data_IF_157327890092
#
_entry.id   IF_157327890092
#
_cell.length_a   1.000
_cell.length_b   1.000
_cell.length_c   1.000
_cell.angle_alpha   90.00
_cell.angle_beta   90.00
_cell.angle_gamma   90.00
#
_symmetry.space_group_name_H-M   'P 1'
#
loop_
_entity.id
_entity.type
_entity.pdbx_description
1 polymer ?
#
# COMPACT_ATOMS: atom_id res chain seq x y z
N UNK A 1 -31.22 1.61 -17.38
CA UNK A 1 -29.70 0.73 -17.95
C UNK A 1 -28.96 1.55 -16.76
N UNK A 2 -28.74 1.19 -15.63
CA UNK A 2 -27.77 1.96 -15.09
C UNK A 2 -26.54 1.30 -15.18
N UNK A 3 -25.54 1.67 -15.99
CA UNK A 3 -24.30 1.04 -16.21
C UNK A 3 -23.94 1.41 -15.21
N UNK A 4 -23.72 0.10 -13.73
CA UNK A 4 -22.71 0.04 -13.02
C UNK A 4 -21.01 0.95 -13.32
N UNK A 5 -21.11 2.32 -12.77
CA UNK A 5 -19.57 2.66 -12.97
C UNK A 5 -18.49 1.30 -13.03
N UNK A 6 -18.30 1.12 -14.18
CA UNK A 6 -17.64 0.04 -13.89
C UNK A 6 -16.26 -0.02 -13.27
N UNK A 7 -16.50 -0.65 -11.97
CA UNK A 7 -15.74 -1.03 -11.44
C UNK A 7 -14.13 -1.59 -11.90
N UNK A 8 -12.99 -0.63 -12.22
CA UNK A 8 -11.68 -0.64 -12.80
C UNK A 8 -11.03 -1.18 -11.87
N UNK A 9 -10.44 -2.41 -12.00
CA UNK A 9 -9.70 -3.19 -10.91
C UNK A 9 -8.42 -2.77 -10.87
N UNK A 10 -7.90 -2.63 -12.56
CA UNK A 10 -6.37 -2.26 -12.81
C UNK A 10 -6.03 -1.00 -12.19
N UNK A 11 -7.13 0.25 -12.14
CA UNK A 11 -7.18 1.64 -11.59
C UNK A 11 -7.03 1.68 -10.36
N UNK A 12 -8.15 0.77 -9.42
CA UNK A 12 -7.88 0.63 -8.23
C UNK A 12 -6.48 -0.30 -8.18
N UNK A 13 -5.99 -1.14 -8.30
CA UNK A 13 -5.09 -1.51 -8.18
C UNK A 13 -3.37 -0.51 -8.35
N UNK A 14 -3.50 0.10 -9.46
CA UNK A 14 -2.64 1.36 -9.59
C UNK A 14 -3.00 2.44 -8.52
N UNK A 15 -3.94 2.86 -8.23
CA UNK A 15 -4.19 4.02 -7.41
C UNK A 15 -3.40 3.71 -5.80
N UNK A 16 -3.53 2.37 -5.37
CA UNK A 16 -3.70 1.52 -4.28
C UNK A 16 -1.92 1.44 -4.10
N UNK A 17 -1.26 1.00 -5.19
CA UNK A 17 0.34 1.15 -5.59
C UNK A 17 0.81 2.55 -5.03
N UNK A 18 0.08 3.24 -6.34
CA UNK A 18 1.01 4.65 -5.86
C UNK A 18 0.75 4.90 -4.64
N UNK A 19 -0.53 5.28 -4.16
CA UNK A 19 -0.79 5.38 -2.82
C UNK A 19 0.45 5.28 -1.72
N UNK A 20 0.81 3.26 -1.68
CA UNK A 20 1.97 2.67 -0.57
C UNK A 20 3.37 3.81 -1.21
N UNK A 21 3.67 3.85 -2.39
CA UNK A 21 4.73 3.94 -3.09
C UNK A 21 4.93 5.35 -2.65
N UNK A 22 3.43 6.39 -2.48
CA UNK A 22 4.05 7.96 -2.17
C UNK A 22 3.96 7.91 -0.69
N UNK A 23 3.29 7.07 0.12
CA UNK A 23 2.95 7.17 1.31
C UNK A 23 4.60 6.59 2.44
N UNK A 24 5.24 5.88 1.07
CA UNK A 24 7.03 5.16 1.83
C UNK A 24 7.84 5.65 1.26
N UNK A 25 7.63 6.60 0.25
CA UNK A 25 8.79 7.90 -0.02
C UNK A 25 8.53 9.28 1.16
N UNK A 26 7.25 9.51 1.11
CA UNK A 26 6.80 10.34 2.47
C UNK A 26 7.35 9.98 3.85
N UNK A 27 7.24 8.76 4.10
CA UNK A 27 7.81 8.32 5.67
C UNK A 27 9.50 8.09 6.08
N UNK A 28 10.17 7.73 4.43
CA UNK A 28 11.31 7.86 4.13
C UNK A 28 12.06 9.39 4.23
N UNK A 29 11.00 10.01 3.60
CA UNK A 29 11.72 11.53 4.19
C UNK A 29 11.67 12.31 5.24
N UNK A 30 10.53 11.38 5.71
CA UNK A 30 10.49 12.10 7.52
C UNK A 30 11.36 11.56 7.91
N UNK A 31 11.68 10.31 8.52
CA UNK A 31 12.98 9.28 8.96
C UNK A 31 13.85 10.15 8.26
N UNK A 32 14.32 10.30 7.26
CA UNK A 32 15.56 11.55 7.02
C UNK A 32 15.93 12.77 7.64
N UNK A 33 14.71 13.63 7.62
CA UNK A 33 14.37 14.77 8.12
C UNK A 33 14.71 14.69 9.96
N UNK A 34 14.23 13.50 10.13
CA UNK A 34 14.23 13.43 11.89
C UNK A 34 15.54 12.90 12.38
N UNK A 35 16.59 12.25 11.29
CA UNK A 35 17.52 11.68 11.70
C UNK A 35 18.84 12.69 11.32
N UNK A 36 18.54 13.91 10.84
CA UNK A 36 19.21 14.71 10.37
C UNK A 36 19.33 15.65 11.51
N UNK A 37 18.17 15.67 12.37
CA UNK A 37 18.28 16.67 13.59
C UNK A 37 18.85 16.24 15.06
N UNK A 38 19.32 16.94 15.45
CA UNK A 38 19.89 16.75 17.02
C UNK A 38 19.44 16.09 17.92
N UNK A 39 17.63 15.90 18.11
CA UNK A 39 16.96 15.45 18.99
C UNK A 39 15.88 15.02 18.61
N UNK A 40 15.56 14.16 18.52
CA UNK A 40 14.13 13.16 18.45
C UNK A 40 13.16 13.42 19.26
N UNK A 41 12.25 13.89 19.18
CA UNK A 41 11.37 13.86 20.66
C UNK A 41 10.28 12.53 20.87
N UNK A 42 9.59 12.38 21.93
CA UNK A 42 9.02 10.89 21.85
C UNK A 42 7.80 11.16 20.94
N UNK A 43 6.78 12.42 20.71
CA UNK A 43 5.72 12.66 19.92
C UNK A 43 6.27 12.71 18.84
N UNK A 44 7.41 12.75 18.16
CA UNK A 44 7.85 12.07 16.70
C UNK A 44 7.97 10.65 17.05
N UNK A 45 8.26 10.11 17.54
CA UNK A 45 8.98 8.88 17.73
C UNK A 45 7.12 8.28 17.69
N UNK A 46 6.36 8.37 18.40
CA UNK A 46 5.10 7.61 18.49
C UNK A 46 4.41 8.02 16.97
N UNK A 47 4.01 9.21 16.88
CA UNK A 47 3.94 9.49 15.18
C UNK A 47 4.44 8.75 14.19
N UNK A 48 5.89 8.52 14.37
CA UNK A 48 6.45 7.78 13.02
C UNK A 48 6.09 6.19 13.29
N UNK A 49 5.89 5.72 14.46
CA UNK A 49 6.01 4.33 14.72
C UNK A 49 4.03 3.97 14.25
N UNK A 50 3.17 4.64 14.34
CA UNK A 50 1.83 4.84 13.83
C UNK A 50 1.99 5.19 12.28
N UNK A 51 3.01 6.09 11.77
CA UNK A 51 2.76 6.17 10.23
C UNK A 51 3.87 4.61 9.66
N UNK A 52 4.71 4.27 9.56
CA UNK A 52 5.22 2.82 9.34
C UNK A 52 3.94 1.74 9.69
N UNK A 53 3.25 1.71 11.18
CA UNK A 53 2.25 0.98 11.24
C UNK A 53 1.45 0.55 10.23
N UNK A 54 0.80 2.19 9.85
CA UNK A 54 -0.22 1.97 8.84
C UNK A 54 0.52 1.75 7.46
N UNK A 55 1.71 2.06 7.05
CA UNK A 55 2.73 1.76 5.50
C UNK A 55 2.42 0.41 5.82
N UNK A 56 2.66 -0.80 6.67
CA UNK A 56 2.95 -2.20 6.87
C UNK A 56 1.51 -2.76 6.94
N UNK A 57 0.11 -2.10 7.43
CA UNK A 57 -0.71 -2.69 7.00
C UNK A 57 -1.28 -2.55 5.29
N UNK A 58 -1.27 -1.40 5.12
CA UNK A 58 -1.08 -1.13 3.17
C UNK A 58 -0.69 -1.94 2.84
N UNK A 59 0.65 -2.11 2.83
CA UNK A 59 1.33 -2.90 2.36
C UNK A 59 1.02 -4.61 2.40
N UNK A 60 0.37 -4.94 3.77
CA UNK A 60 -0.29 -6.87 3.16
C UNK A 60 -1.47 -6.56 3.05
N UNK A 61 -2.14 -5.32 2.98
CA UNK A 61 -3.24 -5.08 1.94
C UNK A 61 -3.02 -5.48 0.90
N UNK A 62 -2.36 -4.97 0.09
CA UNK A 62 -1.73 -4.98 -1.13
C UNK A 62 -1.29 -6.26 -1.46
N UNK A 63 -0.80 -7.02 -0.91
CA UNK A 63 0.14 -8.22 -0.80
C UNK A 63 -1.04 -9.30 -0.95
N UNK A 64 -2.02 -9.23 -0.15
CA UNK A 64 -3.10 -9.95 -0.13
C UNK A 64 -3.97 -10.12 -1.35
N UNK A 65 -4.15 -8.99 -2.05
CA UNK A 65 -4.99 -8.24 -3.07
C UNK A 65 -4.34 -9.12 -4.28
N UNK A 66 -3.29 -8.85 -4.40
CA UNK A 66 -1.55 -9.15 -5.76
C UNK A 66 -2.30 -10.78 -5.28
N UNK A 67 -1.92 -11.37 -4.33
CA UNK A 67 -1.70 -12.81 -4.15
C UNK A 67 -3.02 -13.18 -4.45
N UNK A 68 -4.29 -12.85 -4.42
CA UNK A 68 -6.02 -13.05 -4.74
C UNK A 68 -5.75 -13.15 -6.31
N UNK A 69 -5.21 -12.10 -6.87
CA UNK A 69 -5.55 -11.70 -8.59
C UNK A 69 -4.58 -13.31 -8.92
N UNK A 70 -3.37 -13.07 -8.18
CA UNK A 70 -2.58 -14.15 -8.63
C UNK A 70 -3.43 -16.07 -9.04
N UNK A 71 -3.88 -16.38 -7.78
CA UNK A 71 -4.70 -17.49 -7.17
C UNK A 71 -5.88 -17.45 -8.69
N UNK A 72 -6.39 -16.41 -8.76
CA UNK A 72 -7.85 -16.20 -10.06
C UNK A 72 -6.80 -16.60 -11.16
N UNK A 73 -5.58 -16.27 -11.68
CA UNK A 73 -5.13 -16.26 -13.12
C UNK A 73 -4.75 -18.33 -12.65
N UNK A 74 -4.58 -18.57 -11.51
CA UNK A 74 -3.65 -19.91 -12.11
C UNK A 74 -5.16 -20.69 -12.08
N UNK A 75 -6.16 -20.23 -11.38
CA UNK A 75 -7.87 -21.06 -11.44
C UNK A 75 -8.51 -20.75 -12.67
N UNK A 76 -8.33 -19.86 -13.17
CA UNK A 76 -8.98 -19.38 -14.89
C UNK A 76 -7.93 -20.30 -15.67
N UNK A 77 -6.26 -20.37 -15.61
CA UNK A 77 -5.71 -21.71 -16.51
C UNK A 77 -5.80 -22.39 -16.28
N UNK A 78 -6.15 -23.23 -14.98
CA UNK A 78 -6.31 -24.49 -14.94
C UNK A 78 -7.29 -25.03 -15.04
N UNK A 79 -9.06 -24.00 -15.20
CA UNK A 79 -9.79 -24.42 -16.04
C UNK A 79 -9.92 -24.77 -17.23
N UNK A 80 -9.41 -23.52 -18.14
CA UNK A 80 -8.92 -23.57 -19.60
C UNK A 80 -7.96 -25.00 -20.20
N UNK A 81 -7.42 -25.86 -19.64
CA UNK A 81 -7.12 -27.16 -19.80
C UNK A 81 -8.07 -28.49 -19.03
#
# INVERSE_FOLDING_TARGET
MDAVSGFNVNEMFNNTLDGVARKGSSLTSKMEQLAKGDKLSQEDMVSLQFQVGQYNAMMESLATVTKSMTDMLKSLAQRAN
#
